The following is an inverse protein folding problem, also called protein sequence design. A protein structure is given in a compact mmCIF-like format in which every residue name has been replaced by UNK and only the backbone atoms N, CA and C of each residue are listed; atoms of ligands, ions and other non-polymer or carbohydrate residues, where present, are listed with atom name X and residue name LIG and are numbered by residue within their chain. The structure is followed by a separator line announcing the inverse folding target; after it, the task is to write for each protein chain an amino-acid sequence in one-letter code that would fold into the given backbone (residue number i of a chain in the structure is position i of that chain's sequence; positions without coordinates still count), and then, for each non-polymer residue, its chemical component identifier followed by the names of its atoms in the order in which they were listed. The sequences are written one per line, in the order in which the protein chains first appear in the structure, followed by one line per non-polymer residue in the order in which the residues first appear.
data_IF_278577465673
#
_entry.id   IF_278577465673
#
_cell.length_a   1.000
_cell.length_b   1.000
_cell.length_c   1.000
_cell.angle_alpha   90.00
_cell.angle_beta   90.00
_cell.angle_gamma   90.00
#
_symmetry.space_group_name_H-M   'P 1'
#
loop_
_entity.id
_entity.type
_entity.pdbx_description
1 polymer ?
#
# COMPACT_ATOMS: atom_id res chain seq x y z
N UNK A 1 -24.16 -36.72 -1.91
CA UNK A 1 -22.62 -36.53 -1.22
C UNK A 1 -23.08 -35.00 -0.78
N UNK A 2 -23.42 -35.06 0.52
CA UNK A 2 -23.55 -34.30 1.52
C UNK A 2 -22.09 -33.08 1.81
N UNK A 3 -22.09 -31.91 1.63
CA UNK A 3 -21.19 -30.82 2.12
C UNK A 3 -21.35 -30.58 3.59
N UNK A 4 -20.15 -31.04 4.08
CA UNK A 4 -19.82 -31.00 5.65
C UNK A 4 -19.77 -29.55 6.18
N UNK A 5 -20.98 -29.11 6.99
CA UNK A 5 -20.48 -27.62 7.81
C UNK A 5 -19.19 -27.87 8.47
N UNK A 6 -18.26 -26.66 8.35
CA UNK A 6 -17.64 -26.08 8.88
C UNK A 6 -17.80 -25.67 9.94
N UNK A 7 -18.50 -25.38 10.57
CA UNK A 7 -18.28 -24.23 12.13
C UNK A 7 -17.32 -24.46 12.96
N UNK A 8 -15.84 -23.84 12.84
CA UNK A 8 -14.80 -23.61 13.61
C UNK A 8 -14.18 -22.32 13.24
N UNK A 9 -14.22 -21.29 13.22
CA UNK A 9 -13.09 -20.12 12.98
C UNK A 9 -12.11 -19.88 13.55
N UNK A 10 -10.76 -19.88 13.55
CA UNK A 10 -9.37 -19.70 14.12
C UNK A 10 -9.70 -18.82 15.07
N UNK A 11 -9.18 -18.59 16.53
CA UNK A 11 -9.20 -18.12 17.33
C UNK A 11 -8.30 -17.03 17.39
N UNK A 12 -7.91 -16.76 16.22
CA UNK A 12 -7.02 -15.38 15.92
C UNK A 12 -7.61 -13.89 15.53
N UNK A 13 -8.83 -14.20 15.25
CA UNK A 13 -9.73 -12.85 15.44
C UNK A 13 -10.38 -12.12 16.86
N UNK A 14 -9.90 -13.15 18.22
CA UNK A 14 -10.93 -13.11 19.41
C UNK A 14 -9.88 -12.60 20.33
N UNK A 15 -8.75 -12.84 19.92
CA UNK A 15 -7.36 -13.03 21.16
C UNK A 15 -6.97 -11.62 21.80
N UNK A 16 -7.27 -10.51 23.15
CA UNK A 16 -6.17 -9.50 22.88
C UNK A 16 -4.74 -10.11 23.42
N UNK A 17 -3.75 -10.38 22.49
CA UNK A 17 -2.74 -11.14 22.83
C UNK A 17 -2.13 -9.50 23.54
N UNK A 18 -1.12 -10.08 24.43
CA UNK A 18 -0.44 -9.36 25.57
C UNK A 18 0.76 -9.37 24.99
N UNK A 19 0.79 -7.66 24.46
CA UNK A 19 2.07 -6.97 24.17
C UNK A 19 2.24 -5.95 24.64
N UNK A 20 3.79 -6.16 25.14
CA UNK A 20 5.01 -5.12 25.78
C UNK A 20 4.87 -3.88 25.51
N UNK A 21 5.40 -2.74 26.15
CA UNK A 21 4.50 -1.58 26.39
C UNK A 21 5.35 -0.08 25.39
N UNK A 22 5.70 -0.70 24.48
CA UNK A 22 6.06 0.02 22.94
C UNK A 22 4.83 0.15 21.85
N UNK A 23 4.42 -0.95 21.73
CA UNK A 23 3.51 -0.80 20.75
C UNK A 23 2.02 0.00 20.27
N UNK A 24 1.56 0.01 21.50
CA UNK A 24 0.42 0.75 21.76
C UNK A 24 0.45 1.94 21.03
N UNK A 25 0.98 2.82 20.08
CA UNK A 25 0.52 3.96 19.37
C UNK A 25 0.22 3.73 18.20
N UNK A 26 1.27 2.67 17.76
CA UNK A 26 1.56 2.20 16.38
C UNK A 26 -0.38 1.29 16.02
N UNK A 27 -0.47 0.56 16.87
CA UNK A 27 -2.08 0.17 16.73
C UNK A 27 -3.06 0.77 16.87
N UNK A 28 -2.69 1.94 18.23
CA UNK A 28 -4.18 2.50 18.31
C UNK A 28 -4.58 3.65 17.15
N UNK A 29 -3.14 3.70 16.19
CA UNK A 29 -2.86 5.17 15.58
C UNK A 29 -3.63 4.10 14.21
N UNK A 30 -3.77 2.70 13.81
CA UNK A 30 -4.69 1.82 13.29
C UNK A 30 -5.51 1.66 13.17
N UNK A 31 -5.89 1.71 14.61
CA UNK A 31 -6.78 1.18 15.10
C UNK A 31 -8.54 2.96 15.16
N UNK A 32 -7.50 3.62 15.15
CA UNK A 32 -8.40 5.44 15.35
C UNK A 32 -8.58 5.51 13.40
N UNK A 33 -7.69 5.37 13.18
CA UNK A 33 -7.65 5.12 11.41
C UNK A 33 -8.80 4.05 10.72
N UNK A 34 -8.91 3.50 11.31
CA UNK A 34 -10.00 2.93 11.01
C UNK A 34 -11.50 2.51 12.10
N UNK A 35 -11.61 3.39 13.04
CA UNK A 35 -12.63 4.07 13.56
C UNK A 35 -13.23 5.07 13.34
N UNK A 36 -12.66 5.75 12.99
CA UNK A 36 -12.76 7.07 12.10
C UNK A 36 -14.23 6.88 10.57
N UNK A 37 -13.86 5.80 10.05
CA UNK A 37 -14.81 5.35 9.30
C UNK A 37 -15.34 4.20 9.76
N UNK A 38 -16.62 4.18 9.73
CA UNK A 38 -17.53 3.16 11.02
C UNK A 38 -16.95 1.93 10.21
N UNK A 39 -16.31 0.93 11.12
CA UNK A 39 -15.97 -0.37 10.50
C UNK A 39 -16.96 -0.80 10.01
N UNK A 40 -17.55 -1.48 8.86
CA UNK A 40 -18.51 -2.01 8.68
C UNK A 40 -17.96 -3.69 8.61
N UNK A 41 -18.45 -4.36 10.00
CA UNK A 41 -18.12 -5.34 10.39
C UNK A 41 -17.89 -6.01 8.68
N UNK A 42 -16.71 -7.09 9.00
CA UNK A 42 -16.64 -8.15 7.65
C UNK A 42 -17.47 -8.73 7.89
N UNK A 43 -18.48 -9.23 7.92
CA UNK A 43 -19.42 -10.16 8.39
C UNK A 43 -19.47 -11.19 7.12
N UNK A 44 -18.83 -12.43 7.17
CA UNK A 44 -18.90 -13.83 6.90
C UNK A 44 -19.91 -13.73 5.31
N UNK A 45 -18.94 -13.55 4.47
CA UNK A 45 -18.97 -13.76 2.71
C UNK A 45 -20.27 -13.17 2.39
N UNK A 46 -21.20 -12.74 2.97
CA UNK A 46 -22.48 -12.28 2.64
C UNK A 46 -23.07 -10.93 2.43
N UNK A 47 -21.88 -10.02 3.41
CA UNK A 47 -22.42 -8.32 2.85
C UNK A 47 -21.43 -7.95 2.27
N UNK A 48 -20.76 -8.97 1.51
CA UNK A 48 -19.94 -7.56 0.73
C UNK A 48 -20.35 -7.43 -0.21
N UNK A 49 -21.50 -7.44 -0.52
CA UNK A 49 -22.23 -6.52 -1.37
C UNK A 49 -22.54 -5.04 -1.71
N UNK A 50 -21.75 -4.60 0.04
CA UNK A 50 -21.81 -2.93 -0.04
C UNK A 50 -20.28 -2.94 -0.67
N UNK A 51 -19.23 -2.97 -0.59
CA UNK A 51 -18.26 -2.20 -1.34
C UNK A 51 -18.60 -1.42 -2.59
N UNK A 52 -18.26 0.06 -2.39
CA UNK A 52 -18.90 0.70 -3.60
C UNK A 52 -17.53 0.68 -4.60
N UNK A 53 -18.19 0.81 -5.78
CA UNK A 53 -17.23 0.89 -7.03
C UNK A 53 -17.65 2.56 -6.72
N UNK A 54 -15.79 2.35 -6.77
CA UNK A 54 -15.30 3.72 -6.48
C UNK A 54 -15.48 4.69 -7.54
N UNK A 55 -16.06 5.48 -7.81
CA UNK A 55 -15.99 6.79 -9.33
C UNK A 55 -14.78 7.88 -9.18
N UNK A 56 -13.66 8.64 -9.75
CA UNK A 56 -12.89 9.33 -9.70
C UNK A 56 -12.76 10.76 -9.07
N UNK A 57 -14.07 11.18 -8.62
CA UNK A 57 -14.06 11.80 -7.72
C UNK A 57 -13.93 11.84 -6.60
N UNK A 58 -15.01 9.81 -5.90
CA UNK A 58 -14.69 9.80 -4.69
C UNK A 58 -13.07 8.76 -4.32
N UNK A 59 -12.53 8.68 -5.74
CA UNK A 59 -11.09 8.40 -5.42
C UNK A 59 -10.03 9.72 -4.95
N UNK A 60 -10.31 10.45 -5.86
CA UNK A 60 -9.94 11.63 -5.47
C UNK A 60 -9.53 12.25 -4.04
N UNK A 61 -10.69 12.28 -3.65
CA UNK A 61 -11.02 12.34 -2.14
C UNK A 61 -10.52 11.34 -1.33
N UNK A 62 -10.55 10.41 -1.32
CA UNK A 62 -10.22 8.96 -0.73
C UNK A 62 -8.23 9.08 -0.83
N UNK A 63 -7.78 9.31 -2.25
CA UNK A 63 -6.28 9.38 -2.16
C UNK A 63 -6.12 11.06 -1.03
N UNK A 64 -6.48 12.28 -0.96
CA UNK A 64 -6.04 12.86 -0.43
C UNK A 64 -6.21 12.58 1.24
N UNK A 65 -7.52 11.56 1.18
CA UNK A 65 -7.54 10.77 3.14
C UNK A 65 -6.37 10.65 2.85
N UNK A 66 -6.07 9.52 2.22
CA UNK A 66 -4.67 8.61 2.74
C UNK A 66 -3.65 8.91 2.80
N UNK A 67 -3.20 9.89 1.63
CA UNK A 67 -2.03 11.22 1.76
C UNK A 67 -1.80 11.64 3.43
N UNK A 68 -2.79 11.95 4.03
CA UNK A 68 -2.74 12.22 5.42
C UNK A 68 -2.76 11.84 6.42
N UNK A 69 -3.25 11.04 6.23
CA UNK A 69 -3.33 9.46 7.01
C UNK A 69 -1.78 9.04 7.47
N UNK A 70 -1.24 8.67 6.06
CA UNK A 70 0.17 7.72 6.26
C UNK A 70 0.86 9.24 6.00
N UNK A 71 0.90 10.84 5.80
CA UNK A 71 1.98 11.59 6.57
C UNK A 71 1.98 11.41 8.20
N UNK A 72 0.70 11.12 8.96
CA UNK A 72 0.98 11.20 10.04
C UNK A 72 1.27 9.86 10.66
N UNK A 73 1.36 8.83 9.92
CA UNK A 73 1.57 7.23 10.33
C UNK A 73 3.24 7.46 9.87
N UNK A 74 3.71 7.97 9.40
CA UNK A 74 4.96 8.73 8.50
C UNK A 74 5.85 9.21 9.55
N UNK A 75 5.41 10.00 10.11
CA UNK A 75 5.98 10.85 11.02
C UNK A 75 5.97 10.24 12.22
N UNK A 76 4.80 9.43 13.02
CA UNK A 76 5.14 8.77 13.86
C UNK A 76 6.01 7.57 14.08
N UNK A 77 6.12 6.66 12.82
CA UNK A 77 6.78 5.62 12.72
C UNK A 77 8.23 5.66 12.11
N UNK A 78 8.72 6.96 12.24
CA UNK A 78 10.16 7.15 11.35
C UNK A 78 10.12 8.44 12.18
N UNK A 79 10.55 8.70 13.62
CA UNK A 79 10.86 9.81 13.95
C UNK A 79 12.47 10.84 13.82
N UNK A 80 13.44 9.69 13.51
CA UNK A 80 14.58 10.43 12.90
C UNK A 80 14.07 11.40 11.40
N UNK A 81 13.32 11.11 11.12
CA UNK A 81 13.05 11.53 9.67
C UNK A 81 12.52 12.93 9.97
N UNK A 82 12.09 13.21 11.11
CA UNK A 82 11.22 14.44 11.27
C UNK A 82 12.19 15.10 12.35
N UNK A 83 13.82 15.01 11.91
CA UNK A 83 14.75 15.74 12.39
C UNK A 83 15.50 16.49 11.22
N UNK A 84 15.19 16.01 10.12
CA UNK A 84 15.79 16.52 8.69
C UNK A 84 15.25 17.77 8.24
N UNK A 85 15.32 18.56 7.38
CA UNK A 85 14.75 19.99 6.90
C UNK A 85 13.47 19.28 6.35
N UNK A 86 13.18 20.36 6.37
CA UNK A 86 11.41 20.42 5.52
C UNK A 86 11.25 19.93 4.18
N UNK A 87 12.56 20.51 3.30
CA UNK A 87 12.04 19.56 1.88
C UNK A 87 12.42 18.28 1.78
N UNK A 88 13.72 18.20 2.58
CA UNK A 88 13.71 16.25 2.55
C UNK A 88 12.96 15.82 3.11
N UNK A 89 12.39 16.16 4.18
CA UNK A 89 11.10 15.24 5.05
C UNK A 89 9.65 14.97 3.92
N UNK A 90 9.74 16.46 2.83
CA UNK A 90 8.45 16.36 1.98
C UNK A 90 9.01 15.66 0.85
N UNK A 91 10.49 15.92 0.18
CA UNK A 91 10.67 14.81 -0.91
C UNK A 91 11.01 13.42 -0.70
N UNK A 92 11.07 12.66 1.12
CA UNK A 92 11.32 11.53 1.48
C UNK A 92 9.68 11.05 1.20
N UNK A 93 8.99 11.75 1.91
CA UNK A 93 7.55 11.17 1.74
C UNK A 93 6.63 11.25 0.43
N UNK A 94 7.27 12.16 -0.49
CA UNK A 94 6.94 12.16 -1.82
C UNK A 94 6.82 10.88 -2.69
N UNK A 95 8.10 10.18 -2.63
CA UNK A 95 8.81 8.95 -2.96
C UNK A 95 7.83 7.87 -1.42
N UNK A 96 7.96 7.79 -0.63
CA UNK A 96 7.48 7.20 0.10
C UNK A 96 6.05 6.79 0.05
N UNK A 97 4.91 7.73 -0.28
CA UNK A 97 3.51 7.04 -0.32
C UNK A 97 2.92 6.57 -1.04
N UNK A 98 3.19 6.81 -2.76
CA UNK A 98 3.10 6.14 -3.47
C UNK A 98 3.40 4.38 -3.35
N UNK A 99 4.89 4.06 -3.08
CA UNK A 99 5.00 2.85 -2.60
C UNK A 99 4.03 2.02 -1.47
N UNK A 100 3.71 2.96 -0.40
CA UNK A 100 3.19 2.72 1.00
C UNK A 100 1.79 2.32 0.27
N UNK A 101 1.19 3.05 -0.56
CA UNK A 101 -0.29 3.32 -1.24
C UNK A 101 -0.31 1.26 -2.02
N UNK A 102 0.73 1.19 -2.98
CA UNK A 102 0.86 -0.14 -3.78
C UNK A 102 0.89 -1.31 -2.47
N UNK A 103 1.49 -1.33 -1.92
CA UNK A 103 1.26 -2.33 -0.35
C UNK A 103 0.49 -2.27 0.02
N UNK A 104 -0.01 -1.55 1.01
CA UNK A 104 -1.26 -1.45 1.78
C UNK A 104 -2.16 -1.81 0.89
N UNK A 105 -2.33 -1.41 -0.48
CA UNK A 105 -3.49 -1.70 -1.42
C UNK A 105 -3.63 -3.62 -1.35
N UNK A 106 -2.56 -3.90 -1.88
CA UNK A 106 -2.35 -5.47 -2.20
C UNK A 106 -2.41 -6.69 -0.66
N UNK A 107 -1.95 -5.90 0.19
CA UNK A 107 -1.99 -6.56 1.59
C UNK A 107 -3.47 -6.89 1.81
N UNK A 108 -4.64 -5.55 1.75
CA UNK A 108 -5.67 -5.39 2.16
C UNK A 108 -6.55 -6.50 1.21
N UNK A 109 -6.35 -6.07 -0.14
CA UNK A 109 -6.75 -7.02 -1.19
C UNK A 109 -6.72 -8.21 -1.02
N UNK A 110 -5.34 -8.77 -0.30
CA UNK A 110 -5.56 -10.12 -0.31
C UNK A 110 -6.31 -10.47 1.16
N UNK A 111 -5.76 -9.87 1.92
CA UNK A 111 -6.81 -10.15 3.24
C UNK A 111 -8.01 -10.29 2.80
N UNK A 112 -9.15 -9.76 1.88
CA UNK A 112 -10.17 -9.52 1.77
C UNK A 112 -10.48 -10.98 0.57
N UNK A 113 -9.91 -11.01 -0.59
CA UNK A 113 -10.22 -12.09 -1.28
C UNK A 113 -9.12 -13.55 -1.36
N UNK A 114 -8.39 -13.35 -0.76
CA UNK A 114 -7.15 -14.17 -0.50
C UNK A 114 -6.05 -14.34 -2.04
N UNK A 115 -7.05 -14.07 -2.88
CA UNK A 115 -6.06 -13.91 -4.19
C UNK A 115 -6.36 -12.36 -4.69
N UNK A 116 -5.54 -12.33 -5.32
CA UNK A 116 -5.25 -10.76 -6.23
C UNK A 116 -6.08 -11.00 -7.63
N UNK A 117 -6.89 -10.97 -8.00
CA UNK A 117 -7.54 -11.31 -9.60
C UNK A 117 -8.53 -10.30 -10.33
N UNK A 118 -9.53 -9.70 -10.03
CA UNK A 118 -10.38 -9.43 -10.46
C UNK A 118 -10.38 -7.43 -9.85
N UNK A 119 -10.23 -7.88 -8.18
CA UNK A 119 -10.74 -6.83 -7.31
C UNK A 119 -9.77 -6.60 -6.52
N UNK A 120 -9.13 -5.31 -6.80
CA UNK A 120 -7.79 -4.29 -5.96
C UNK A 120 -8.63 -3.27 -5.15
N UNK A 121 -8.44 -2.99 -3.54
CA UNK A 121 -8.95 -2.88 -2.50
C UNK A 121 -8.17 -0.74 -2.96
N UNK A 122 -8.44 -0.22 -3.15
CA UNK A 122 -8.28 1.28 -3.18
C UNK A 122 -8.59 2.30 -2.11
N UNK A 123 -9.55 1.27 -0.79
CA UNK A 123 -9.18 2.43 0.71
C UNK A 123 -9.86 0.95 1.41
N UNK A 124 -10.75 1.29 2.42
CA UNK A 124 -11.27 0.49 3.60
C UNK A 124 -12.65 0.24 2.90
N UNK A 125 -13.12 1.05 1.91
CA UNK A 125 -14.79 1.34 1.53
C UNK A 125 -14.77 1.19 0.12
N UNK A 126 -13.66 1.10 -0.46
CA UNK A 126 -13.68 1.19 -1.82
C UNK A 126 -12.20 -0.02 -2.91
N UNK A 127 -13.19 -0.59 -3.74
CA UNK A 127 -12.23 -0.86 -4.83
C UNK A 127 -12.20 -0.83 -6.40
N UNK A 128 -11.28 -0.98 -6.92
CA UNK A 128 -11.38 -1.10 -8.52
C UNK A 128 -11.74 -2.53 -8.69
N UNK A 129 -12.51 -2.66 -9.93
CA UNK A 129 -12.64 -3.88 -10.74
C UNK A 129 -12.09 -3.39 -11.63
N UNK A 130 -10.93 -4.32 -11.90
CA UNK A 130 -9.43 -4.39 -12.93
C UNK A 130 -10.03 -4.95 -14.36
N UNK A 131 -11.47 -5.67 -14.25
CA UNK A 131 -12.37 -6.21 -15.30
C UNK A 131 -12.75 -4.90 -16.14
N UNK A 132 -13.29 -3.82 -15.54
CA UNK A 132 -13.99 -3.23 -15.89
C UNK A 132 -13.85 -1.97 -15.19
N UNK A 133 -12.34 -1.25 -15.85
CA UNK A 133 -12.03 -0.30 -15.44
C UNK A 133 -12.50 1.15 -16.24
N UNK A 134 -13.90 0.88 -16.81
CA UNK A 134 -14.58 1.93 -17.15
C UNK A 134 -15.67 2.78 -16.36
N UNK A 135 -16.00 2.03 -15.37
CA UNK A 135 -16.62 1.74 -13.97
C UNK A 135 -16.23 3.04 -13.69
N UNK A 136 -14.49 3.17 -13.27
CA UNK A 136 -14.20 4.60 -12.66
C UNK A 136 -14.38 5.42 -13.08
N UNK A 137 -14.30 5.79 -14.52
CA UNK A 137 -14.97 7.01 -14.56
C UNK A 137 -16.41 7.32 -14.83
N UNK A 138 -16.18 8.30 -14.80
CA UNK A 138 -18.05 9.17 -14.77
C UNK A 138 -18.47 9.17 -16.13
N UNK A 139 -19.50 9.31 -16.53
CA UNK A 139 -20.31 9.31 -18.28
C UNK A 139 -19.77 10.77 -18.92
N UNK A 140 -19.38 11.79 -18.16
CA UNK A 140 -18.89 12.94 -18.65
C UNK A 140 -16.99 12.80 -18.71
N UNK A 141 -16.42 12.20 -18.29
CA UNK A 141 -14.80 12.28 -18.50
C UNK A 141 -14.50 11.32 -19.45
N UNK A 142 -13.48 12.35 -19.78
CA UNK A 142 -12.53 11.65 -21.01
C UNK A 142 -12.70 12.12 -22.64
N UNK A 143 -13.93 12.93 -22.43
CA UNK A 143 -14.37 13.90 -23.98
C UNK A 143 -14.31 12.64 -24.96
N UNK A 144 -13.62 13.14 -26.27
CA UNK A 144 -13.38 12.21 -27.42
C UNK A 144 -12.37 11.34 -27.24
N UNK A 145 -12.22 11.68 -26.29
CA UNK A 145 -10.60 10.18 -25.69
C UNK A 145 -10.80 9.42 -24.55
N UNK A 146 -12.27 9.32 -24.57
CA UNK A 146 -12.66 8.37 -23.08
C UNK A 146 -12.02 6.67 -23.52
N UNK A 147 -12.37 6.29 -24.54
CA UNK A 147 -11.78 4.95 -24.97
C UNK A 147 -10.10 4.93 -25.06
N UNK A 148 -9.68 5.85 -25.65
CA UNK A 148 -7.97 6.02 -24.93
C UNK A 148 -7.51 5.88 -23.59
N UNK A 149 -8.51 6.66 -22.67
CA UNK A 149 -7.98 6.95 -21.40
C UNK A 149 -8.23 5.06 -20.76
N UNK A 150 -9.53 4.79 -21.45
CA UNK A 150 -9.91 3.55 -20.79
C UNK A 150 -8.78 2.05 -21.17
N UNK A 151 -8.59 2.49 -22.30
CA UNK A 151 -7.54 1.55 -22.47
C UNK A 151 -6.10 1.72 -21.91
N UNK A 152 -5.10 2.86 -21.90
CA UNK A 152 -4.26 3.10 -21.23
C UNK A 152 -4.26 3.05 -19.36
N UNK A 153 -5.53 3.42 -18.99
CA UNK A 153 -5.54 2.24 -17.46
C UNK A 153 -5.81 1.07 -17.29
N UNK A 154 -6.30 0.28 -18.22
CA UNK A 154 -6.15 -0.73 -17.92
C UNK A 154 -4.71 -1.48 -18.39
N UNK A 155 -4.22 -1.10 -19.33
CA UNK A 155 -2.93 -1.64 -19.87
C UNK A 155 -1.73 -1.30 -18.89
N UNK A 156 -2.26 -0.13 -17.80
CA UNK A 156 -1.74 0.49 -16.89
C UNK A 156 -1.62 -0.78 -15.67
N UNK A 157 -2.59 -0.30 -15.59
CA UNK A 157 -3.38 -1.87 -14.10
C UNK A 157 -2.60 -3.39 -14.93
N UNK A 158 -2.91 -3.58 -15.41
CA UNK A 158 -2.01 -4.88 -16.26
C UNK A 158 -0.64 -5.15 -16.26
N UNK A 159 0.17 -3.82 -16.01
CA UNK A 159 1.43 -3.85 -16.40
C UNK A 159 1.60 -3.59 -15.22
N UNK A 160 1.34 -3.37 -14.27
CA UNK A 160 1.65 -2.94 -12.57
C UNK A 160 1.31 -4.40 -11.84
N UNK A 161 -0.16 -5.46 -12.21
CA UNK A 161 -0.29 -6.52 -11.76
C UNK A 161 0.92 -7.30 -12.00
N UNK A 162 0.94 -7.30 -13.11
CA UNK A 162 2.09 -8.58 -13.65
C UNK A 162 3.51 -8.46 -12.89
N UNK A 163 3.93 -7.44 -12.46
CA UNK A 163 5.09 -7.14 -11.68
C UNK A 163 4.84 -7.47 -10.53
N UNK A 164 3.65 -6.94 -9.58
CA UNK A 164 3.54 -7.42 -8.36
C UNK A 164 2.97 -7.81 -7.71
N UNK A 165 1.95 -8.62 -8.29
CA UNK A 165 1.14 -9.63 -8.00
C UNK A 165 2.15 -10.85 -7.73
N UNK A 166 2.75 -11.49 -8.95
CA UNK A 166 3.13 -12.78 -8.53
C UNK A 166 4.79 -12.55 -7.31
N UNK A 167 5.09 -11.45 -7.42
CA UNK A 167 5.64 -10.85 -6.14
C UNK A 167 5.20 -10.98 -4.82
N UNK A 168 4.23 -10.38 -4.42
CA UNK A 168 3.57 -10.91 -3.11
C UNK A 168 2.62 -12.32 -3.33
N UNK A 169 2.52 -12.43 -4.02
CA UNK A 169 2.07 -14.46 -4.10
C UNK A 169 3.27 -15.04 -3.95
N UNK A 170 4.41 -15.25 -4.17
CA UNK A 170 5.41 -15.62 -4.06
C UNK A 170 5.89 -15.65 -1.93
N UNK A 171 5.89 -14.13 -1.76
CA UNK A 171 6.13 -13.55 -0.07
C UNK A 171 5.33 -13.85 0.43
N UNK A 172 4.09 -14.35 0.44
CA UNK A 172 3.28 -14.59 1.69
C UNK A 172 3.38 -14.39 2.49
N UNK A 173 3.71 -12.84 2.60
CA UNK A 173 3.98 -11.73 4.10
C UNK A 173 2.64 -12.03 5.30
N UNK A 174 3.12 -12.39 6.49
CA UNK A 174 2.51 -11.60 7.19
C UNK A 174 2.41 -10.98 7.97
N UNK A 175 2.02 -10.03 8.94
CA UNK A 175 1.64 -9.25 9.79
C UNK A 175 2.98 -8.35 9.99
N UNK A 176 3.93 -8.96 10.48
CA UNK A 176 5.20 -8.58 10.77
C UNK A 176 5.72 -8.04 10.08
N UNK A 177 5.94 -8.98 8.40
CA UNK A 177 6.59 -8.42 7.85
C UNK A 177 6.18 -7.61 6.52
N UNK A 178 4.80 -7.34 6.81
CA UNK A 178 3.83 -6.17 6.06
C UNK A 178 4.15 -5.10 6.94
N UNK A 179 4.65 -4.84 7.99
CA UNK A 179 5.38 -3.64 8.53
C UNK A 179 6.66 -3.38 8.51
N UNK A 180 7.74 -4.46 8.38
CA UNK A 180 8.56 -4.53 7.67
C UNK A 180 9.12 -4.00 6.31
N UNK A 181 8.30 -4.46 5.71
CA UNK A 181 8.27 -4.14 4.06
C UNK A 181 7.95 -2.39 3.79
N UNK A 182 7.01 -1.91 4.61
CA UNK A 182 6.84 -0.63 4.72
C UNK A 182 7.45 0.53 5.06
N UNK A 183 8.67 -0.45 5.60
CA UNK A 183 9.78 0.44 6.73
C UNK A 183 10.66 0.59 5.35
N UNK A 184 11.26 -0.54 4.78
CA UNK A 184 12.38 -0.97 3.46
C UNK A 184 12.26 0.34 2.24
N UNK A 185 10.50 0.44 1.81
CA UNK A 185 10.81 0.57 0.81
C UNK A 185 10.65 2.36 0.98
N UNK A 186 11.01 2.94 2.28
CA UNK A 186 10.96 3.98 2.70
C UNK A 186 12.94 4.00 2.81
N UNK A 187 13.17 3.07 2.56
CA UNK A 187 14.60 3.15 2.78
C UNK A 187 15.49 2.70 1.20
N UNK A 188 14.40 2.90 0.72
CA UNK A 188 14.78 2.36 -0.66
C UNK A 188 14.74 3.56 -2.09
N UNK A 189 15.71 4.37 -1.51
CA UNK A 189 16.23 5.87 -2.12
C UNK A 189 17.14 5.38 -3.19
N UNK A 190 17.13 5.87 -4.68
CA UNK A 190 18.63 6.22 -5.75
C UNK A 190 19.43 7.04 -5.11
N UNK A 191 20.62 5.92 -5.34
CA UNK A 191 21.92 7.08 -5.05
C UNK A 191 22.17 8.44 -5.61
N UNK A 192 21.37 8.48 -6.70
CA UNK A 192 21.30 9.71 -7.40
C UNK A 192 20.48 10.80 -6.83
N UNK A 193 19.90 10.44 -6.09
CA UNK A 193 19.21 11.73 -5.10
C UNK A 193 19.77 12.91 -4.51
N UNK A 194 19.71 13.67 -4.47
CA UNK A 194 20.16 15.17 -3.75
C UNK A 194 20.00 14.91 -2.36
N UNK A 195 19.97 14.06 -1.91
CA UNK A 195 19.65 13.33 -0.25
C UNK A 195 21.09 14.26 0.55
N UNK A 196 21.13 14.78 1.24
CA UNK A 196 22.24 15.24 2.93
C UNK A 196 22.89 13.69 3.29
N UNK A 197 24.08 14.03 3.91
CA UNK A 197 24.36 12.70 4.11
C UNK A 197 23.81 12.07 5.45
N UNK A 198 23.10 13.43 6.22
CA UNK A 198 22.42 13.03 7.69
C UNK A 198 20.91 12.26 6.62
N UNK A 199 20.69 12.46 6.22
CA UNK A 199 19.31 11.88 5.27
C UNK A 199 19.56 10.68 5.38
N UNK A 200 20.71 10.21 4.62
CA UNK A 200 21.46 8.55 4.05
C UNK A 200 21.78 7.96 5.23
N UNK A 201 22.64 8.90 6.48
CA UNK A 201 22.52 7.91 8.12
C UNK A 201 21.13 7.47 8.52
N UNK A 202 19.87 8.89 8.87
CA UNK A 202 18.88 8.31 9.25
C UNK A 202 17.98 6.90 8.49
N UNK A 203 18.21 7.11 7.60
CA UNK A 203 17.47 5.52 6.36
C UNK A 203 18.56 4.29 6.91
N UNK A 204 19.50 4.75 6.53
CA UNK A 204 20.71 3.38 6.69
C UNK A 204 20.24 2.84 8.26
N UNK A 205 19.74 3.63 9.41
CA UNK A 205 19.53 3.50 10.56
C UNK A 205 18.08 2.71 10.39
N UNK A 206 17.33 3.20 10.35
CA UNK A 206 16.21 2.52 10.32
C UNK A 206 16.08 1.46 9.46
N UNK A 207 16.61 0.90 8.12
CA UNK A 207 17.21 0.02 7.64
C UNK A 207 17.78 -1.03 8.31
N UNK A 208 18.73 -0.86 9.09
CA UNK A 208 19.26 -1.93 9.74
C UNK A 208 18.39 -2.19 11.19
N UNK A 209 18.01 -1.26 11.71
CA UNK A 209 16.67 -1.21 12.90
C UNK A 209 15.77 -2.42 12.40
N UNK A 210 15.27 -2.31 11.39
CA UNK A 210 14.26 -3.23 11.00
C UNK A 210 14.65 -4.67 10.69
N UNK A 211 15.66 -4.77 9.81
CA UNK A 211 16.27 -6.04 9.42
C UNK A 211 16.68 -6.57 10.76
N UNK A 212 17.27 -6.05 11.37
CA UNK A 212 17.33 -6.60 12.77
C UNK A 212 16.63 -7.36 13.74
N UNK A 213 15.33 -6.74 13.33
CA UNK A 213 14.06 -7.06 14.13
C UNK A 213 13.44 -7.77 13.40
N UNK A 214 13.48 -8.17 12.04
CA UNK A 214 12.88 -9.27 11.44
C UNK A 214 13.46 -10.68 11.22
N UNK A 215 14.95 -10.52 11.53
CA UNK A 215 15.93 -11.68 11.55
C UNK A 215 15.30 -11.79 12.99
N UNK A 216 15.25 -11.39 14.15
CA UNK A 216 15.20 -11.74 15.83
C UNK A 216 13.96 -12.18 15.15
N UNK A 217 12.44 -12.00 14.85
CA UNK A 217 11.24 -12.55 14.53
C UNK A 217 11.27 -13.91 13.95
N UNK A 218 12.48 -13.72 12.81
CA UNK A 218 12.07 -14.92 12.26
C UNK A 218 13.49 -16.49 13.06
N UNK A 219 13.96 -16.25 14.00
CA UNK A 219 14.41 -16.99 14.33
C UNK A 219 13.74 -17.54 15.82
N UNK A 220 13.21 -16.26 16.47
CA UNK A 220 12.44 -16.44 17.86
C UNK A 220 10.87 -17.38 17.91
N UNK A 221 10.03 -15.88 16.56
CA UNK A 221 8.82 -16.74 16.69
C UNK A 221 8.45 -17.69 15.86
N UNK A 222 9.07 -17.29 14.71
CA UNK A 222 8.86 -18.47 13.48
C UNK A 222 9.58 -19.79 13.51
N UNK A 223 10.77 -19.87 14.24
CA UNK A 223 11.60 -21.03 14.76
C UNK A 223 12.50 -21.51 13.72
N UNK A 224 12.62 -20.52 12.60
CA UNK A 224 13.34 -20.74 11.39
C UNK A 224 14.80 -20.63 11.67
N UNK A 225 15.82 -21.56 10.80
CA UNK A 225 16.58 -21.79 11.25
C UNK A 225 17.68 -20.82 10.02
N UNK A 226 17.05 -21.40 8.73
CA UNK A 226 18.00 -20.42 7.72
C UNK A 226 16.25 -20.33 7.14
N UNK A 227 16.56 -18.81 7.01
CA UNK A 227 15.65 -17.62 6.87
C UNK A 227 16.14 -17.00 5.28
N UNK A 228 16.97 -17.26 4.92
CA UNK A 228 17.59 -16.80 3.28
C UNK A 228 16.01 -16.17 2.33
N UNK A 229 15.38 -17.95 2.46
CA UNK A 229 15.09 -17.57 1.23
C UNK A 229 13.43 -16.54 1.29
N UNK A 230 13.13 -16.52 2.52
CA UNK A 230 12.16 -15.62 2.93
C UNK A 230 12.14 -14.23 2.77
N UNK A 231 13.59 -13.85 3.52
CA UNK A 231 13.79 -12.37 3.56
C UNK A 231 14.29 -12.52 1.84
N UNK A 232 15.08 -13.04 0.91
CA UNK A 232 14.88 -12.94 -0.83
C UNK A 232 13.42 -12.78 -1.05
N UNK A 233 11.82 -13.07 -0.67
CA UNK A 233 11.36 -13.03 -1.31
C UNK A 233 10.69 -11.55 -0.61
N UNK A 234 10.97 -10.95 0.32
CA UNK A 234 10.29 -10.07 0.88
C UNK A 234 11.37 -8.65 -0.13
N UNK A 235 12.65 -8.91 -0.32
CA UNK A 235 13.53 -7.93 -0.68
C UNK A 235 13.44 -7.76 -2.27
N UNK A 236 12.59 -9.40 -3.17
CA UNK A 236 12.10 -9.41 -4.19
C UNK A 236 10.68 -8.51 -4.40
N UNK A 237 10.12 -8.40 -3.99
CA UNK A 237 8.92 -8.03 -3.23
C UNK A 237 9.25 -6.57 -3.13
N UNK A 238 9.84 -5.65 -2.62
CA UNK A 238 10.32 -4.52 -2.24
C UNK A 238 10.94 -3.66 -3.80
N UNK A 239 11.73 -4.39 -4.61
CA UNK A 239 11.94 -4.38 -5.82
C UNK A 239 10.76 -4.25 -6.91
N UNK A 240 10.06 -5.33 -6.93
CA UNK A 240 8.78 -5.11 -7.59
C UNK A 240 7.92 -4.22 -7.42
N UNK A 241 7.69 -3.26 -5.97
CA UNK A 241 7.07 -2.44 -5.61
C UNK A 241 8.14 -1.11 -6.11
N UNK A 242 8.80 -1.01 -6.75
CA UNK A 242 9.67 0.18 -7.32
C UNK A 242 9.53 0.25 -8.82
N UNK A 243 9.71 -0.94 -9.18
CA UNK A 243 9.26 -0.87 -10.91
C UNK A 243 7.83 -1.06 -10.74
N UNK A 244 6.97 -0.89 -9.67
CA UNK A 244 5.18 -0.78 -10.03
C UNK A 244 5.13 0.62 -10.25
N UNK A 245 6.39 1.60 -9.15
CA UNK A 245 5.82 3.20 -9.37
C UNK A 245 6.66 3.87 -10.79
N UNK A 246 7.80 3.09 -11.02
CA UNK A 246 8.49 3.80 -12.33
C UNK A 246 7.09 3.54 -13.16
N UNK A 247 6.89 2.47 -13.73
CA UNK A 247 5.51 2.26 -14.56
C UNK A 247 3.99 3.28 -14.29
N UNK A 248 3.98 3.89 -12.90
CA UNK A 248 3.12 4.32 -12.53
C UNK A 248 3.49 6.44 -13.06
N UNK A 249 4.43 6.02 -12.79
CA UNK A 249 4.92 7.39 -13.01
C UNK A 249 5.51 7.75 -14.66
N UNK A 250 5.16 7.01 -15.35
CA UNK A 250 4.80 7.18 -16.83
C UNK A 250 3.28 8.01 -17.48
N UNK A 251 2.55 6.82 -16.65
CA UNK A 251 1.49 7.06 -16.71
C UNK A 251 0.50 8.13 -16.23
N UNK A 252 1.70 8.70 -15.11
CA UNK A 252 0.79 9.42 -14.24
C UNK A 252 0.98 11.41 -15.09
N UNK A 253 2.44 11.01 -15.32
CA UNK A 253 2.76 11.98 -16.63
C UNK A 253 1.63 12.16 -17.81
N UNK A 254 1.16 10.44 -18.63
CA UNK A 254 0.48 10.82 -19.37
C UNK A 254 -0.99 11.48 -18.89
N UNK A 255 -1.58 11.00 -17.74
CA UNK A 255 -2.49 11.33 -17.40
C UNK A 255 -2.64 12.63 -16.98
N UNK A 256 -1.87 13.59 -16.87
CA UNK A 256 -1.48 14.88 -16.50
C UNK A 256 -1.46 15.54 -17.57
N UNK A 257 -0.71 15.56 -18.88
CA UNK A 257 -0.53 16.12 -19.98
C UNK A 257 -1.24 16.04 -21.09
N UNK A 258 -1.81 14.80 -21.24
CA UNK A 258 -2.69 14.59 -22.43
C UNK A 258 -3.92 14.65 -22.20
N UNK A 259 -4.58 13.88 -20.99
CA UNK A 259 -6.07 13.90 -20.30
C UNK A 259 -6.21 14.80 -19.77
N UNK A 260 -5.60 16.01 -18.88
CA UNK A 260 -5.99 16.50 -18.09
C UNK A 260 -6.87 16.69 -17.10
N UNK A 261 -6.58 15.30 -16.42
CA UNK A 261 -7.22 14.29 -15.69
C UNK A 261 -7.79 15.19 -13.65
N UNK A 262 -6.52 15.79 -13.76
CA UNK A 262 -6.11 16.33 -12.74
C UNK A 262 -6.16 18.06 -12.52
N UNK A 263 -6.24 18.28 -13.77
CA UNK A 263 -6.29 19.77 -13.87
C UNK A 263 -6.24 20.97 -12.65
N UNK A 264 -7.27 20.53 -11.84
CA UNK A 264 -7.79 21.26 -10.76
C UNK A 264 -7.41 20.83 -9.59
N UNK A 265 -6.40 19.89 -9.21
CA UNK A 265 -6.17 19.07 -8.30
C UNK A 265 -4.48 19.24 -8.14
N UNK A 266 -3.92 20.54 -7.83
CA UNK A 266 -2.46 20.83 -7.89
C UNK A 266 -1.62 19.58 -6.53
N UNK A 267 -2.79 19.51 -5.76
CA UNK A 267 -1.90 18.70 -4.20
C UNK A 267 -1.94 17.54 -5.04
N UNK A 268 -2.12 16.70 -5.83
CA UNK A 268 -2.21 15.26 -6.03
C UNK A 268 -1.11 15.55 -7.76
N UNK A 269 -0.63 16.85 -8.58
CA UNK A 269 -0.11 17.00 -9.09
C UNK A 269 1.08 17.07 -8.92
N UNK A 270 1.60 17.46 -7.26
CA UNK A 270 2.80 17.76 -6.87
C UNK A 270 3.61 16.70 -6.30
N UNK A 271 2.39 15.47 -6.42
CA UNK A 271 3.14 14.24 -5.46
C UNK A 271 3.25 13.14 -6.39
N UNK A 272 2.83 13.87 -7.57
CA UNK A 272 2.64 12.32 -8.96
C UNK A 272 4.03 12.84 -9.94
N UNK A 273 4.74 14.08 -9.13
CA UNK A 273 5.59 14.61 -10.44
C UNK A 273 7.10 14.69 -9.41
#
# INVERSE_FOLDING_TARGET
MSMKSVRQLPEILRSPFCIESSDISMIALLVAVSRSYGFCKIGTTSNWRRIRQGNQSASAQSFLIAMNETRVFYERAFPAITQLSLDEQENLFKCYFLKFLVIDNLYRTRKVWGEIKRYFMGSVESCLDTDHPELWLDEGQGGESRQTLINCMNAQVHAQFEVVVPAMTRAQITAKEFHTILALVLCDFDSSSELSDRAFSALDGIRIEVLEDLQRYYKEKMGLQDYSTRLGNLITLNHAVQECISINAEYATLQMSVFDVYAAEEKIRQLCL
#
